data_IF_149190984562
#
_entry.id   IF_149190984562
#
_cell.length_a   1.000
_cell.length_b   1.000
_cell.length_c   1.000
_cell.angle_alpha   90.00
_cell.angle_beta   90.00
_cell.angle_gamma   90.00
#
_symmetry.space_group_name_H-M   'P 1'
#
loop_
_entity.id
_entity.type
_entity.pdbx_description
1 polymer ?
#
# COMPACT_ATOMS: atom_id res chain seq x y z
N UNK A 1 -4.09 -4.51 5.79
CA UNK A 1 -2.95 -4.01 6.40
C UNK A 1 -1.31 -4.50 5.87
N UNK A 2 -0.51 -3.57 5.43
CA UNK A 2 1.03 -4.53 4.82
C UNK A 2 2.06 -3.60 5.83
N UNK A 3 2.62 -5.14 6.60
CA UNK A 3 3.48 -4.12 7.52
C UNK A 3 4.75 -4.16 6.85
N UNK A 4 5.86 -3.33 7.78
CA UNK A 4 6.93 -3.26 6.78
C UNK A 4 7.76 -4.76 6.13
N UNK A 5 8.84 -3.90 5.27
CA UNK A 5 9.53 -5.08 4.34
C UNK A 5 9.91 -6.29 5.90
N UNK A 6 9.95 -7.22 5.54
CA UNK A 6 10.57 -8.42 6.91
C UNK A 6 10.01 -8.10 8.29
N UNK A 7 8.57 -7.51 8.43
CA UNK A 7 8.02 -7.72 9.23
C UNK A 7 7.64 -8.62 9.93
N UNK A 8 6.82 -9.37 8.43
CA UNK A 8 6.42 -10.72 8.48
C UNK A 8 7.32 -11.63 7.54
N UNK A 9 7.64 -12.44 7.99
CA UNK A 9 8.38 -13.92 7.47
C UNK A 9 7.91 -14.30 6.04
N UNK A 10 8.45 -14.28 5.11
CA UNK A 10 8.27 -14.92 3.66
C UNK A 10 8.54 -16.23 3.47
N UNK A 11 9.41 -16.94 4.91
CA UNK A 11 9.22 -18.33 4.40
C UNK A 11 8.15 -19.34 4.17
N UNK A 12 8.30 -19.89 2.93
CA UNK A 12 7.09 -20.99 2.63
C UNK A 12 6.34 -20.41 1.63
N UNK A 13 6.38 -18.81 1.49
CA UNK A 13 5.43 -17.96 0.20
C UNK A 13 6.21 -17.93 -1.43
N UNK A 14 5.57 -18.54 -1.98
CA UNK A 14 5.96 -19.00 -3.56
C UNK A 14 6.59 -17.38 -3.83
N UNK A 15 7.49 -16.76 -4.29
CA UNK A 15 7.85 -15.29 -4.25
C UNK A 15 7.85 -14.94 -5.61
N UNK A 16 7.12 -13.42 -6.02
CA UNK A 16 6.76 -13.16 -7.42
C UNK A 16 7.96 -12.12 -7.63
N UNK A 17 8.50 -11.43 -6.67
CA UNK A 17 9.88 -10.51 -7.16
C UNK A 17 9.95 -10.77 -5.10
N UNK A 18 10.96 -11.44 -4.83
CA UNK A 18 11.10 -11.25 -3.36
C UNK A 18 11.42 -9.94 -2.08
N UNK A 19 12.37 -8.87 -3.34
CA UNK A 19 12.33 -7.68 -2.32
C UNK A 19 11.10 -7.28 -2.25
N UNK A 20 10.45 -7.18 -2.79
CA UNK A 20 8.66 -6.49 -2.63
C UNK A 20 7.12 -6.83 -2.35
N UNK A 21 7.54 -8.37 -2.55
CA UNK A 21 6.12 -9.49 -1.54
C UNK A 21 6.24 -8.87 -0.04
N UNK A 22 5.12 -8.97 0.19
CA UNK A 22 4.85 -8.37 1.98
C UNK A 22 3.46 -9.51 2.14
N UNK A 23 3.25 -9.94 3.06
CA UNK A 23 2.18 -10.61 3.85
C UNK A 23 1.37 -9.47 3.81
N UNK A 24 0.23 -9.26 3.54
CA UNK A 24 -0.91 -9.02 3.55
C UNK A 24 -2.18 -9.71 4.40
N UNK A 25 -2.29 -8.32 5.20
CA UNK A 25 -3.73 -8.47 6.39
C UNK A 25 -4.94 -8.20 6.20
N UNK A 26 -6.11 -9.02 5.47
CA UNK A 26 -7.23 -8.54 5.74
C UNK A 26 -8.23 -8.98 6.74
N UNK A 27 -9.05 -8.02 7.19
CA UNK A 27 -9.47 -7.89 8.73
C UNK A 27 -10.97 -7.26 8.37
N UNK A 28 -11.87 -7.10 9.40
CA UNK A 28 -12.96 -6.44 9.74
C UNK A 28 -12.91 -5.42 10.34
N UNK A 29 -11.69 -5.03 11.48
CA UNK A 29 -12.10 -4.21 12.38
C UNK A 29 -9.55 -4.43 12.39
N UNK A 30 -9.55 -2.53 12.57
CA UNK A 30 -7.97 -2.49 13.10
C UNK A 30 -7.52 -3.53 14.16
N UNK A 31 -8.61 -3.65 15.11
CA UNK A 31 -8.21 -4.65 16.28
C UNK A 31 -8.07 -6.10 15.67
N UNK A 32 -9.11 -6.60 14.83
CA UNK A 32 -8.26 -8.03 14.22
C UNK A 32 -7.21 -8.00 13.24
N UNK A 33 -6.69 -6.83 12.61
CA UNK A 33 -5.74 -6.75 11.51
C UNK A 33 -4.37 -6.60 13.01
N UNK A 34 -4.79 -6.15 13.93
CA UNK A 34 -3.57 -6.11 15.09
C UNK A 34 -3.51 -7.42 15.59
N UNK A 35 -4.19 -8.10 16.16
CA UNK A 35 -4.11 -9.30 16.71
C UNK A 35 -3.67 -9.65 15.76
N UNK A 36 -3.99 -10.19 14.74
CA UNK A 36 -3.44 -10.91 13.44
C UNK A 36 -1.53 -10.87 13.03
N UNK A 37 -1.35 -9.39 12.77
CA UNK A 37 -0.31 -8.91 12.81
C UNK A 37 0.79 -9.44 14.39
N UNK A 38 0.41 -9.45 15.24
CA UNK A 38 1.32 -9.63 16.71
C UNK A 38 1.26 -11.16 16.40
N UNK A 39 0.29 -12.25 16.12
CA UNK A 39 0.61 -13.40 15.70
C UNK A 39 2.04 -13.98 14.72
N UNK A 40 1.66 -13.40 13.83
CA UNK A 40 2.45 -13.58 12.50
C UNK A 40 4.36 -12.59 12.66
N UNK A 41 4.43 -11.35 13.42
CA UNK A 41 5.48 -10.58 13.21
C UNK A 41 6.86 -11.27 13.87
N UNK A 42 7.40 -11.25 13.04
CA UNK A 42 9.29 -11.62 13.82
C UNK A 42 8.79 -11.10 15.35
N UNK A 43 9.43 -12.20 16.09
CA UNK A 43 9.87 -11.58 17.62
C UNK A 43 10.86 -10.57 17.89
N UNK A 44 11.35 -10.29 17.46
CA UNK A 44 12.61 -9.21 17.27
C UNK A 44 12.32 -7.56 17.28
N UNK A 45 11.00 -7.61 16.90
CA UNK A 45 10.74 -6.17 16.79
C UNK A 45 10.93 -5.18 17.79
N UNK A 46 11.49 -4.08 17.76
CA UNK A 46 11.62 -3.42 18.76
C UNK A 46 10.31 -2.62 19.32
N UNK A 47 9.75 -2.80 20.69
CA UNK A 47 8.71 -1.99 20.74
C UNK A 47 8.50 -0.54 20.26
N UNK A 48 7.75 0.02 19.45
CA UNK A 48 7.17 1.30 19.21
C UNK A 48 6.63 2.12 19.99
N UNK A 49 7.53 3.55 20.07
CA UNK A 49 6.81 4.43 20.65
C UNK A 49 4.89 4.74 20.89
N UNK A 50 4.22 4.71 21.84
CA UNK A 50 3.10 5.48 21.87
C UNK A 50 2.34 5.89 20.64
N UNK A 51 1.71 6.11 19.84
CA UNK A 51 0.79 6.83 18.84
C UNK A 51 0.18 8.02 20.27
N UNK A 52 0.91 9.46 19.42
CA UNK A 52 0.05 10.83 19.53
C UNK A 52 -1.90 10.37 19.60
N UNK A 53 -2.03 11.06 20.97
CA UNK A 53 -3.56 10.84 20.87
C UNK A 53 -4.46 11.59 19.53
N UNK A 54 -3.44 12.23 18.96
CA UNK A 54 -4.56 12.91 17.70
C UNK A 54 -3.01 13.13 16.79
N UNK A 55 -3.36 12.49 15.63
CA UNK A 55 -2.12 12.38 14.38
C UNK A 55 -2.26 13.39 13.96
N UNK A 56 -0.52 13.62 13.52
CA UNK A 56 -0.56 14.71 12.21
C UNK A 56 -0.60 13.99 10.83
N UNK A 57 -1.60 14.27 10.14
CA UNK A 57 -1.42 13.58 8.58
C UNK A 57 -0.72 14.39 7.78
N UNK A 58 0.02 13.88 6.70
CA UNK A 58 0.58 14.60 5.63
C UNK A 58 -0.20 14.17 4.01
N UNK A 59 -0.99 14.76 3.66
CA UNK A 59 -1.78 14.43 2.30
C UNK A 59 -0.90 14.95 0.97
N UNK A 60 -0.15 14.16 0.58
CA UNK A 60 0.60 14.23 -1.04
C UNK A 60 -0.37 15.18 -2.11
N UNK A 61 -0.44 16.01 -2.08
CA UNK A 61 -1.59 17.01 -2.86
C UNK A 61 -1.00 16.81 -4.15
N UNK A 62 -0.11 17.18 -4.68
CA UNK A 62 0.48 16.83 -6.44
C UNK A 62 0.37 15.86 -6.92
N UNK A 63 0.26 14.22 -5.92
CA UNK A 63 1.22 12.48 -6.02
C UNK A 63 -1.09 13.01 -6.86
N UNK A 64 -1.68 13.21 -5.30
CA UNK A 64 -3.77 12.95 -5.94
C UNK A 64 -3.71 13.95 -7.00
N UNK A 65 -3.63 14.87 -7.12
CA UNK A 65 -4.00 16.09 -8.60
C UNK A 65 -3.67 15.14 -9.50
N UNK A 66 -2.80 14.23 -10.22
CA UNK A 66 -1.87 13.75 -10.92
C UNK A 66 -2.85 12.35 -11.14
N UNK A 67 -3.06 11.73 -9.97
CA UNK A 67 -3.70 10.25 -10.55
C UNK A 67 -5.58 9.61 -9.60
N UNK A 68 -5.37 10.66 -8.75
CA UNK A 68 -6.77 10.16 -8.49
C UNK A 68 -8.27 11.10 -8.90
N UNK A 69 -9.15 10.25 -9.44
CA UNK A 69 -10.10 10.57 -9.67
C UNK A 69 -11.12 11.52 -9.25
N UNK A 70 -11.78 12.75 -9.29
CA UNK A 70 -12.44 13.53 -9.11
C UNK A 70 -13.42 13.08 -7.66
N UNK A 71 -13.65 12.03 -7.65
CA UNK A 71 -14.40 11.50 -6.63
C UNK A 71 -13.87 11.14 -5.94
N UNK A 72 -12.69 10.43 -5.80
CA UNK A 72 -11.64 9.76 -4.59
C UNK A 72 -11.40 10.91 -3.79
N UNK A 73 -10.42 12.11 -4.84
CA UNK A 73 -10.13 13.48 -4.33
C UNK A 73 -10.84 14.00 -3.57
N UNK A 74 -12.30 14.22 -3.96
CA UNK A 74 -13.00 14.84 -2.92
C UNK A 74 -13.59 14.28 -1.86
N UNK A 75 -13.31 12.77 -1.94
CA UNK A 75 -13.56 11.82 -0.98
C UNK A 75 -12.72 12.08 0.58
N UNK A 76 -11.65 12.09 0.13
CA UNK A 76 -10.75 12.29 0.97
C UNK A 76 -10.43 13.58 1.44
N UNK A 77 -10.65 14.66 0.98
CA UNK A 77 -10.82 16.06 1.52
C UNK A 77 -12.10 15.72 2.56
N UNK A 78 -12.98 15.27 2.20
CA UNK A 78 -14.21 15.12 3.32
C UNK A 78 -13.99 14.20 4.11
N UNK A 79 -12.86 13.38 4.31
CA UNK A 79 -12.42 12.48 5.30
C UNK A 79 -11.31 13.06 5.59
N UNK A 80 -10.38 14.12 5.61
CA UNK A 80 -10.09 14.95 6.14
C UNK A 80 -10.20 15.92 7.05
N UNK A 81 -11.19 16.61 6.53
CA UNK A 81 -12.29 17.79 7.26
C UNK A 81 -12.74 16.80 8.52
N UNK A 82 -13.16 15.78 8.50
CA UNK A 82 -13.31 15.24 9.62
C UNK A 82 -13.12 14.75 10.81
N UNK A 83 -11.44 13.74 10.58
CA UNK A 83 -10.22 13.99 10.81
C UNK A 83 -9.73 15.25 11.79
N UNK A 84 -9.59 16.49 10.96
CA UNK A 84 -9.03 17.64 11.84
C UNK A 84 -10.19 18.15 12.80
N UNK A 85 -11.67 18.21 12.69
CA UNK A 85 -12.60 18.50 13.33
C UNK A 85 -12.64 17.47 14.44
N UNK A 86 -11.95 16.12 14.69
CA UNK A 86 -11.55 14.73 15.11
C UNK A 86 -10.23 15.31 16.60
N UNK A 87 -9.58 16.59 15.97
CA UNK A 87 -8.58 16.80 16.43
C UNK A 87 -6.94 16.63 15.93
N UNK A 88 -7.47 15.63 14.51
CA UNK A 88 -5.95 15.32 13.59
C UNK A 88 -5.21 17.20 13.39
N UNK A 89 -4.00 16.58 13.00
CA UNK A 89 -3.17 18.21 12.42
C UNK A 89 -3.33 17.65 11.09
N UNK A 90 -3.88 18.08 10.02
CA UNK A 90 -3.60 18.10 8.57
C UNK A 90 -3.30 18.78 7.70
N UNK A 91 -2.29 18.33 7.10
CA UNK A 91 -1.63 19.33 6.38
C UNK A 91 -0.49 18.94 5.04
N UNK A 92 -0.03 19.67 3.51
CA UNK A 92 0.51 18.96 2.62
C UNK A 92 1.66 18.70 2.93
N UNK A 93 1.93 18.01 2.03
CA UNK A 93 3.66 17.22 2.31
C UNK A 93 4.03 16.90 0.97
N UNK A 94 4.80 17.26 0.69
CA UNK A 94 5.86 17.12 -0.40
C UNK A 94 6.29 15.83 -0.43
N UNK A 95 6.53 15.09 -1.37
CA UNK A 95 7.40 13.59 -2.04
C UNK A 95 8.44 13.70 -2.17
N UNK A 96 9.21 13.02 -2.37
CA UNK A 96 10.32 13.18 -2.69
C UNK A 96 10.73 13.10 -4.18
N UNK A 97 11.64 14.57 -4.66
CA UNK A 97 11.90 14.59 -6.11
C UNK A 97 12.03 13.43 -6.70
N UNK A 98 11.76 13.44 -7.73
CA UNK A 98 11.56 11.75 -9.28
C UNK A 98 10.65 11.33 -8.46
N UNK A 99 9.74 11.38 -7.02
CA UNK A 99 8.78 10.56 -7.32
C UNK A 99 7.82 9.87 -8.30
N UNK A 100 7.90 10.76 -9.33
CA UNK A 100 7.10 10.07 -10.23
C UNK A 100 7.78 9.28 -11.23
N UNK A 101 8.52 8.62 -10.85
CA UNK A 101 9.31 7.59 -11.23
C UNK A 101 9.31 6.22 -10.42
N UNK A 102 9.17 6.35 -9.73
CA UNK A 102 8.64 5.17 -8.05
C UNK A 102 8.25 4.62 -8.97
N UNK A 103 7.21 3.82 -9.84
CA UNK A 103 6.53 3.15 -10.73
C UNK A 103 7.28 2.43 -11.27
N UNK A 104 8.09 2.85 -12.32
CA UNK A 104 8.95 2.35 -13.38
C UNK A 104 9.95 2.15 -13.07
N UNK A 105 10.64 2.20 -12.21
CA UNK A 105 11.58 1.96 -11.28
C UNK A 105 11.22 0.29 -10.28
N UNK A 106 10.12 0.73 -9.40
CA UNK A 106 9.68 -0.54 -9.36
C UNK A 106 9.09 -1.49 -9.98
N UNK A 107 8.41 -1.45 -11.24
CA UNK A 107 8.15 -2.43 -12.42
C UNK A 107 9.54 -2.72 -12.89
N UNK A 108 10.47 -2.38 -12.95
CA UNK A 108 11.94 -3.07 -13.34
C UNK A 108 12.01 -3.49 -12.01
N UNK A 109 12.22 -3.40 -11.22
CA UNK A 109 12.99 -4.43 -9.99
C UNK A 109 11.86 -5.88 -10.00
N UNK A 110 10.28 -5.54 -10.16
CA UNK A 110 9.39 -6.84 -10.19
C UNK A 110 10.01 -7.59 -11.68
N UNK A 111 9.91 -6.95 -12.31
CA UNK A 111 10.56 -8.19 -13.32
C UNK A 111 11.34 -8.57 -13.87
N UNK A 112 12.39 -8.31 -12.80
CA UNK A 112 13.99 -8.46 -13.05
C UNK A 112 13.79 -9.78 -11.94
N UNK A 113 13.34 -9.37 -10.85
CA UNK A 113 13.47 -10.47 -10.05
C UNK A 113 12.56 -11.91 -9.68
N UNK A 114 10.92 -11.39 -10.74
CA UNK A 114 10.09 -12.55 -11.49
C UNK A 114 11.15 -13.29 -12.30
N UNK A 115 11.71 -12.66 -12.99
CA UNK A 115 12.44 -13.78 -14.03
C UNK A 115 13.65 -14.10 -13.62
N UNK A 116 14.54 -13.75 -12.39
CA UNK A 116 15.14 -14.76 -11.59
C UNK A 116 14.54 -15.80 -10.93
N UNK A 117 13.55 -15.87 -10.15
CA UNK A 117 13.20 -16.47 -9.76
C UNK A 117 12.66 -18.05 -10.54
N UNK A 118 11.74 -17.56 -11.78
CA UNK A 118 11.42 -18.43 -12.53
C UNK A 118 12.32 -19.00 -13.58
N UNK A 119 13.60 -18.40 -13.71
CA UNK A 119 14.52 -18.64 -14.84
C UNK A 119 15.05 -19.98 -15.18
N UNK A 120 14.48 -20.91 -13.98
CA UNK A 120 15.10 -22.84 -14.14
C UNK A 120 13.79 -23.40 -14.47
N UNK A 121 12.49 -23.31 -14.50
CA UNK A 121 11.06 -23.41 -14.65
C UNK A 121 10.91 -22.65 -16.11
N UNK A 122 10.88 -21.70 -16.60
CA UNK A 122 10.14 -20.67 -17.60
C UNK A 122 10.62 -21.38 -19.28
N UNK A 123 11.74 -21.53 -19.48
CA UNK A 123 12.05 -22.30 -20.25
C UNK A 123 11.46 -23.22 -20.72
N UNK A 124 11.12 -24.19 -20.00
CA UNK A 124 10.84 -25.31 -19.94
C UNK A 124 8.94 -25.39 -19.90
N UNK A 125 8.35 -24.16 -19.54
CA UNK A 125 6.94 -24.36 -19.16
C UNK A 125 6.33 -22.86 -19.42
N UNK A 126 7.14 -22.26 -20.42
CA UNK A 126 6.45 -21.07 -20.70
C UNK A 126 4.86 -20.75 -21.19
N UNK A 127 4.17 -21.68 -21.52
CA UNK A 127 2.71 -21.90 -22.28
C UNK A 127 2.02 -22.08 -20.85
N UNK A 128 2.48 -22.45 -19.83
CA UNK A 128 1.42 -22.57 -18.70
C UNK A 128 1.65 -21.44 -17.87
N UNK A 129 1.97 -20.31 -18.06
CA UNK A 129 2.37 -19.53 -17.50
C UNK A 129 1.06 -18.46 -18.20
N UNK A 130 -0.04 -17.76 -16.95
CA UNK A 130 -0.77 -17.39 -17.65
C UNK A 130 -0.13 -15.81 -18.48
N UNK A 131 -1.00 -14.84 -19.41
CA UNK A 131 -0.51 -14.09 -20.34
C UNK A 131 0.26 -13.19 -20.11
N UNK A 132 -0.24 -12.24 -18.98
CA UNK A 132 0.11 -11.02 -18.02
C UNK A 132 1.81 -11.23 -17.18
N UNK A 133 1.66 -13.01 -16.83
CA UNK A 133 2.83 -13.53 -15.88
C UNK A 133 4.29 -13.56 -16.89
N UNK A 134 3.79 -14.16 -17.85
CA UNK A 134 4.40 -14.87 -19.45
C UNK A 134 5.23 -13.40 -19.51
N UNK A 135 4.54 -12.53 -20.01
CA UNK A 135 5.38 -11.24 -20.41
C UNK A 135 5.88 -10.50 -19.33
N UNK A 136 5.81 -10.66 -17.75
CA UNK A 136 6.70 -10.10 -17.07
C UNK A 136 7.65 -10.60 -17.04
N UNK A 137 8.11 -12.33 -16.79
CA UNK A 137 8.90 -12.92 -16.78
C UNK A 137 9.86 -13.00 -18.01
N UNK A 138 8.98 -12.66 -18.89
CA UNK A 138 10.02 -12.41 -20.23
C UNK A 138 10.93 -11.33 -20.74
N UNK A 139 10.13 -10.14 -20.28
CA UNK A 139 10.61 -9.04 -20.21
C UNK A 139 11.28 -8.58 -18.75
N UNK A 140 11.63 -9.60 -17.89
CA UNK A 140 12.79 -9.49 -17.32
C UNK A 140 14.16 -10.14 -17.37
N UNK A 141 14.10 -10.85 -18.22
CA UNK A 141 14.89 -11.15 -18.72
C UNK A 141 15.63 -10.39 -19.71
N UNK A 142 15.35 -9.59 -20.15
CA UNK A 142 15.60 -8.48 -21.54
C UNK A 142 16.51 -7.19 -20.33
N UNK A 143 16.41 -7.21 -19.12
CA UNK A 143 16.85 -5.91 -18.18
C UNK A 143 18.66 -6.58 -18.03
N UNK A 144 19.49 -5.23 -18.05
CA UNK A 144 20.97 -5.79 -18.10
C UNK A 144 21.00 -5.55 -16.61
N UNK A 145 21.94 -6.37 -16.08
CA UNK A 145 21.97 -5.94 -14.42
C UNK A 145 22.74 -4.71 -14.12
N UNK A 146 23.22 -4.17 -14.86
CA UNK A 146 23.18 -2.62 -14.65
C UNK A 146 22.26 -1.74 -14.20
N UNK A 147 21.14 -1.77 -15.49
CA UNK A 147 19.87 -1.17 -14.88
C UNK A 147 19.02 -1.54 -13.88
N UNK A 148 19.64 -3.03 -13.53
CA UNK A 148 18.73 -3.34 -11.83
C UNK A 148 19.54 -3.22 -10.58
N UNK A 149 20.47 -3.07 -10.95
CA UNK A 149 21.34 -2.34 -9.73
C UNK A 149 21.07 -0.43 -9.64
N UNK A 150 21.09 0.35 -10.56
CA UNK A 150 20.72 1.56 -10.58
C UNK A 150 19.34 1.72 -10.13
N UNK A 151 18.53 0.65 -10.49
CA UNK A 151 17.02 0.99 -9.85
C UNK A 151 16.87 0.77 -8.43
N UNK A 152 18.35 -0.20 -8.14
CA UNK A 152 18.30 -0.89 -6.51
C UNK A 152 18.77 0.32 -5.60
N UNK A 153 19.68 1.32 -6.27
CA UNK A 153 20.01 2.61 -5.80
C UNK A 153 19.16 3.76 -5.36
N UNK A 154 17.98 3.81 -6.94
CA UNK A 154 17.21 4.66 -6.85
C UNK A 154 16.43 4.15 -5.32
N UNK A 155 15.82 3.14 -5.80
CA UNK A 155 15.16 2.49 -4.16
C UNK A 155 15.81 3.33 -2.70
N UNK A 156 17.02 2.74 -2.90
CA UNK A 156 17.37 2.82 -1.33
C UNK A 156 17.33 4.72 -1.26
N UNK A 157 17.70 5.53 -2.14
CA UNK A 157 17.42 6.99 -2.00
C UNK A 157 15.71 7.40 -2.22
N UNK A 158 15.07 6.71 -2.46
CA UNK A 158 13.54 6.54 -2.06
C UNK A 158 12.99 6.55 -0.67
N UNK A 159 13.82 5.47 -0.35
CA UNK A 159 13.50 4.88 1.22
C UNK A 159 14.20 6.02 2.04
N UNK A 160 15.48 6.52 1.97
CA UNK A 160 15.71 7.43 2.88
C UNK A 160 15.16 8.97 2.68
N UNK A 161 14.81 9.31 1.41
CA UNK A 161 13.90 10.65 1.60
C UNK A 161 12.50 10.26 1.92
N UNK A 162 12.22 9.90 1.88
CA UNK A 162 10.87 9.33 3.17
C UNK A 162 11.23 9.61 4.22
N UNK A 163 12.45 9.17 4.60
CA UNK A 163 12.47 10.17 6.55
C UNK A 163 12.41 11.27 6.89
N UNK A 164 12.82 12.01 6.03
CA UNK A 164 12.48 13.70 6.00
C UNK A 164 11.01 14.54 5.67
N UNK A 165 9.90 13.00 4.92
CA UNK A 165 8.46 13.27 4.67
C UNK A 165 8.04 13.36 6.74
N UNK A 166 8.44 12.59 6.58
CA UNK A 166 8.02 11.54 8.00
C UNK A 166 8.74 12.71 9.35
N UNK A 167 9.33 13.88 9.48
CA UNK A 167 9.80 14.83 10.31
C UNK A 167 8.20 15.80 10.08
N UNK A 168 8.08 15.98 9.30
CA UNK A 168 6.75 16.77 9.46
C UNK A 168 5.23 16.37 9.16
N UNK A 169 5.13 15.17 9.00
CA UNK A 169 3.89 15.14 9.59
C UNK A 169 4.31 12.98 10.48
N UNK A 170 3.17 12.69 11.10
CA UNK A 170 3.43 11.34 11.60
C UNK A 170 2.83 10.36 10.98
N UNK A 171 2.37 10.30 9.98
CA UNK A 171 1.63 9.33 9.19
C UNK A 171 1.50 10.14 7.44
N UNK A 172 1.53 9.42 6.23
CA UNK A 172 0.39 9.93 4.98
C UNK A 172 -0.44 9.90 5.01
N UNK A 173 -1.54 10.41 4.75
CA UNK A 173 -3.05 10.31 4.49
C UNK A 173 -2.88 10.36 2.95
N UNK A 174 -3.39 8.82 2.28
CA UNK A 174 -4.22 8.94 1.00
C UNK A 174 -5.20 8.29 0.50
N UNK A 175 -5.84 8.15 -0.54
CA UNK A 175 -6.87 6.85 -0.78
C UNK A 175 -5.99 5.69 -1.31
N UNK A 176 -6.98 4.67 -0.87
CA UNK A 176 -6.32 3.22 -1.00
C UNK A 176 -6.08 2.50 -2.30
N UNK A 177 -7.12 3.37 -3.26
CA UNK A 177 -7.10 3.61 -4.60
C UNK A 177 -7.31 4.69 -5.57
N UNK A 178 -7.05 4.79 -6.99
CA UNK A 178 -7.59 5.86 -7.72
C UNK A 178 -8.25 6.04 -8.13
N UNK A 179 -8.94 5.01 -8.17
CA UNK A 179 -10.68 5.04 -8.38
C UNK A 179 -11.36 3.97 -7.55
N UNK A 180 -12.93 4.20 -8.06
CA UNK A 180 -13.43 2.84 -7.24
C UNK A 180 -13.32 1.59 -8.23
N UNK A 181 -13.59 0.61 -7.41
CA UNK A 181 -13.14 -1.06 -8.18
C UNK A 181 -13.84 -1.19 -9.98
N UNK A 182 -13.01 -1.61 -10.65
CA UNK A 182 -13.50 -1.08 -11.93
C UNK A 182 -14.08 -2.54 -12.12
N UNK A 183 -15.95 -2.30 -12.98
CA UNK A 183 -15.66 -3.26 -13.41
C UNK A 183 -15.42 -4.67 -14.07
N UNK A 184 -15.75 -5.92 -12.84
CA UNK A 184 -15.48 -7.63 -13.37
C UNK A 184 -15.24 -7.68 -15.24
N UNK A 185 -16.07 -7.05 -15.61
CA UNK A 185 -16.22 -7.62 -17.42
C UNK A 185 -14.51 -7.06 -17.78
N UNK A 186 -13.97 -5.72 -17.41
CA UNK A 186 -12.53 -5.22 -17.36
C UNK A 186 -11.59 -6.02 -17.62
N UNK A 187 -11.47 -7.36 -16.70
CA UNK A 187 -10.28 -8.01 -16.17
C UNK A 187 -9.13 -7.50 -15.88
N UNK A 188 -9.57 -6.48 -14.99
CA UNK A 188 -8.48 -5.61 -14.33
C UNK A 188 -8.88 -5.31 -12.21
N UNK A 189 -7.93 -5.44 -11.97
CA UNK A 189 -8.21 -5.35 -10.27
C UNK A 189 -8.13 -3.57 -10.17
N UNK A 190 -7.77 -2.86 -11.45
CA UNK A 190 -7.24 -1.00 -11.19
C UNK A 190 -5.87 -0.82 -11.28
N UNK A 191 -5.01 0.25 -11.12
CA UNK A 191 -3.99 1.07 -10.74
C UNK A 191 -3.28 0.82 -9.59
N UNK A 192 -2.82 0.11 -9.10
CA UNK A 192 -1.61 0.12 -7.70
C UNK A 192 -1.22 1.16 -7.16
N UNK A 193 -0.95 2.58 -8.16
CA UNK A 193 -0.11 3.62 -7.66
C UNK A 193 -0.14 4.11 -6.24
N UNK A 194 -1.34 3.80 -5.60
CA UNK A 194 -1.28 4.74 -4.42
C UNK A 194 -0.97 3.18 -3.59
N UNK A 195 -0.52 2.23 -3.91
CA UNK A 195 -0.33 1.23 -2.93
C UNK A 195 1.04 0.68 -3.36
N UNK A 196 1.54 0.40 -4.70
CA UNK A 196 2.75 -0.15 -5.39
C UNK A 196 3.99 0.84 -4.66
N UNK A 197 4.15 2.04 -4.68
CA UNK A 197 5.19 2.56 -3.82
C UNK A 197 5.62 2.44 -2.52
N UNK A 198 4.45 1.91 -1.38
CA UNK A 198 5.26 1.32 -0.28
C UNK A 198 5.46 0.02 -0.14
N UNK A 199 5.05 -0.55 -1.27
CA UNK A 199 5.74 -2.12 -1.36
C UNK A 199 7.32 -1.66 -1.72
N UNK A 200 7.75 -1.26 -2.93
CA UNK A 200 8.46 -0.50 -3.26
C UNK A 200 9.44 0.08 -2.34
N UNK A 201 9.10 0.95 -1.76
CA UNK A 201 9.96 1.55 -0.39
C UNK A 201 9.77 0.54 1.20
N UNK A 202 8.87 -0.40 0.92
CA UNK A 202 8.88 -1.39 2.17
C UNK A 202 8.22 -0.68 3.35
N UNK A 203 7.49 0.51 3.12
CA UNK A 203 6.80 1.22 4.05
C UNK A 203 5.73 0.66 4.90
N UNK A 204 5.19 0.54 6.19
CA UNK A 204 4.30 -0.02 6.24
C UNK A 204 3.00 0.56 5.81
N UNK A 205 1.89 -0.06 5.62
CA UNK A 205 0.69 0.83 5.26
C UNK A 205 -0.55 -0.18 6.01
N UNK A 206 -2.16 0.98 5.94
CA UNK A 206 -3.10 0.47 6.45
C UNK A 206 -4.13 1.32 5.69
N UNK A 207 -4.98 0.64 5.08
CA UNK A 207 -6.57 1.08 4.76
C UNK A 207 -7.63 0.66 5.32
N UNK A 208 -8.47 2.21 5.58
CA UNK A 208 -9.76 1.58 6.59
C UNK A 208 -10.58 2.11 6.15
N UNK A 209 -11.89 1.20 5.31
CA UNK A 209 -13.16 1.76 4.74
C UNK A 209 -13.48 3.10 5.46
N UNK A 210 -13.89 4.07 4.59
CA UNK A 210 -14.45 5.65 4.74
C UNK A 210 -15.15 5.99 4.07
N UNK A 211 -15.97 5.76 3.30
CA UNK A 211 -17.49 5.97 2.94
C UNK A 211 -17.26 4.89 1.08
N UNK A 212 -18.58 5.44 0.58
CA UNK A 212 -19.05 4.92 -0.50
C UNK A 212 -19.31 6.10 -1.62
N UNK A 213 -18.64 5.65 -2.89
CA UNK A 213 -18.92 6.09 -4.07
C UNK A 213 -19.68 6.31 -4.51
N UNK A 214 -20.43 7.35 -5.56
CA UNK A 214 -21.49 7.61 -6.32
C UNK A 214 -22.24 6.18 -6.65
N UNK A 215 -21.31 5.21 -6.82
CA UNK A 215 -22.33 3.93 -7.04
C UNK A 215 -22.06 2.46 -6.75
N UNK A 216 -22.44 3.19 -4.91
CA UNK A 216 -22.32 2.75 -3.81
C UNK A 216 -20.86 1.31 -3.53
N UNK A 217 -20.13 1.42 -4.56
CA UNK A 217 -18.54 1.15 -4.49
C UNK A 217 -18.11 1.62 -2.88
N UNK A 218 -17.23 0.77 -2.16
CA UNK A 218 -16.94 1.05 -0.97
C UNK A 218 -15.58 2.23 -1.53
N UNK A 219 -15.47 2.97 -0.54
CA UNK A 219 -13.76 3.87 -0.44
C UNK A 219 -13.38 3.80 0.61
N UNK A 220 -12.00 3.84 0.57
CA UNK A 220 -10.90 3.74 1.81
C UNK A 220 -10.05 4.87 1.42
N UNK A 221 -9.74 5.25 2.98
CA UNK A 221 -8.48 6.42 3.18
C UNK A 221 -6.77 4.98 3.31
N UNK A 222 -6.24 5.45 3.06
CA UNK A 222 -4.72 4.96 3.69
C UNK A 222 -4.14 5.87 4.23
N UNK A 223 -3.33 5.02 5.52
CA UNK A 223 -2.15 6.06 6.51
C UNK A 223 -0.79 5.01 5.59
N UNK A 224 0.08 5.65 5.44
CA UNK A 224 1.55 5.07 5.30
C UNK A 224 2.38 5.59 6.74
N UNK A 225 3.22 4.53 7.49
CA UNK A 225 3.98 5.60 8.80
C UNK A 225 5.52 4.88 8.06
N UNK A 226 6.53 5.58 8.61
CA UNK A 226 7.72 5.36 8.93
C UNK A 226 7.89 3.54 9.18
N UNK A 227 9.22 3.54 8.72
CA UNK A 227 9.75 2.12 8.49
C UNK A 227 9.51 1.71 9.92
N UNK A 228 9.42 0.56 9.98
CA UNK A 228 8.99 -0.53 11.49
C UNK A 228 8.26 0.30 12.43
N UNK A 229 7.01 1.18 12.31
CA UNK A 229 6.14 2.17 12.77
C UNK A 229 4.75 1.08 13.03
N UNK A 230 4.28 -0.22 13.02
CA UNK A 230 3.18 -0.61 12.66
C UNK A 230 2.71 -0.63 13.88
N UNK A 231 3.21 -0.25 15.32
CA UNK A 231 2.30 -0.02 16.54
C UNK A 231 1.24 1.26 16.12
N UNK A 232 2.42 2.38 15.96
CA UNK A 232 1.78 3.57 15.81
C UNK A 232 0.85 3.49 14.66
N UNK A 233 1.43 3.35 13.63
CA UNK A 233 0.00 2.85 12.47
C UNK A 233 -1.11 2.42 13.00
N UNK A 234 -1.27 1.12 13.60
CA UNK A 234 -2.22 0.50 13.70
C UNK A 234 -3.04 0.96 14.94
N UNK A 235 -2.34 2.19 16.04
CA UNK A 235 -3.06 3.11 16.67
C UNK A 235 -3.74 3.87 15.99
N UNK A 236 -3.19 4.59 15.10
CA UNK A 236 -3.64 5.90 14.35
C UNK A 236 -4.46 5.31 13.69
N UNK A 237 -4.51 4.19 13.19
CA UNK A 237 -5.98 3.99 12.16
C UNK A 237 -7.10 3.60 13.22
N UNK A 238 -6.81 2.71 14.24
CA UNK A 238 -7.59 2.66 15.11
C UNK A 238 -8.54 4.04 15.36
N UNK A 239 -7.86 5.33 16.15
CA UNK A 239 -8.39 6.37 15.72
C UNK A 239 -9.26 6.80 14.59
N UNK A 240 -9.07 6.29 13.49
CA UNK A 240 -9.38 6.91 12.29
C UNK A 240 -10.77 5.92 11.81
N UNK A 241 -10.42 4.60 12.47
CA UNK A 241 -11.41 3.91 12.18
C UNK A 241 -12.62 4.64 13.27
N UNK A 242 -12.77 4.78 14.55
CA UNK A 242 -13.81 5.12 15.22
C UNK A 242 -14.07 6.39 14.82
N UNK A 243 -13.54 7.22 14.34
CA UNK A 243 -13.87 8.68 13.87
C UNK A 243 -14.92 9.30 12.62
N UNK A 244 -14.33 7.61 11.70
CA UNK A 244 -15.03 7.90 10.27
C UNK A 244 -16.41 6.71 10.45
N UNK A 245 -16.29 6.09 11.84
CA UNK A 245 -17.51 5.67 11.67
C UNK A 245 -18.31 4.64 10.87
N UNK A 246 -17.45 4.13 9.70
CA UNK A 246 -18.19 3.46 8.55
C UNK A 246 -18.49 2.37 8.69
N UNK A 247 -19.86 1.91 8.72
CA UNK A 247 -20.73 0.96 9.05
C UNK A 247 -21.42 -0.29 7.47
N UNK A 248 -21.30 0.60 6.72
CA UNK A 248 -21.89 -0.09 5.51
C UNK A 248 -21.36 -1.50 5.13
N UNK A 249 -22.42 -2.53 5.13
CA UNK A 249 -22.22 -3.68 4.29
C UNK A 249 -22.44 -4.17 3.17
N UNK A 250 -21.48 -5.31 2.54
CA UNK A 250 -21.91 -5.71 1.07
C UNK A 250 -23.65 -6.03 1.03
N UNK A 251 -24.40 -5.61 0.21
CA UNK A 251 -25.69 -6.12 -0.08
C UNK A 251 -25.52 -7.71 -0.20
N UNK A 252 -24.79 -8.24 -0.60
CA UNK A 252 -24.68 -9.16 -1.08
C UNK A 252 -24.80 -10.33 0.19
N UNK A 253 -24.32 -9.60 1.68
CA UNK A 253 -24.31 -10.47 3.26
C UNK A 253 -25.87 -10.08 3.33
N UNK A 254 -26.62 -9.15 2.88
CA UNK A 254 -28.47 -9.28 3.18
C UNK A 254 -29.11 -10.37 2.80
N UNK A 255 -28.58 -11.11 1.98
CA UNK A 255 -29.16 -12.60 1.21
C UNK A 255 -28.61 -13.68 1.37
N UNK A 256 -27.46 -13.98 2.70
CA UNK A 256 -27.61 -15.25 3.41
C UNK A 256 -28.05 -16.25 2.89
N UNK A 257 -27.26 -17.64 2.52
CA UNK A 257 -28.19 -18.65 1.74
C UNK A 257 -29.35 -19.33 2.74
N UNK A 258 -30.64 -19.19 2.24
CA UNK A 258 -31.64 -19.64 2.52
C UNK A 258 -31.56 -21.27 2.47
#
# INVERSE_FOLDING_TARGET
>A
FKGSYGAISLDGVTPLAWSLDHVGIFARTVDDAALVFAALAEPSRPPAAPAPAAPRLGIPRAFLERYAAEEVGTHLEAVARTLSRAGATVGDVALPDGWTRIDDVGRLVLRVEAAAYHHRWFPLHADAYPPKIRELVSSGQTVSGVDYLLAQEERARFRKAMTTVFESCDFLLLPAAPAPAPPLAEGTTGDPIFCAPWSFTGLPSLAVPSGLARGGLPLAVQLVAPMLAEDRLLDAARWCERVLEFTAEPALLEHGPR
#
